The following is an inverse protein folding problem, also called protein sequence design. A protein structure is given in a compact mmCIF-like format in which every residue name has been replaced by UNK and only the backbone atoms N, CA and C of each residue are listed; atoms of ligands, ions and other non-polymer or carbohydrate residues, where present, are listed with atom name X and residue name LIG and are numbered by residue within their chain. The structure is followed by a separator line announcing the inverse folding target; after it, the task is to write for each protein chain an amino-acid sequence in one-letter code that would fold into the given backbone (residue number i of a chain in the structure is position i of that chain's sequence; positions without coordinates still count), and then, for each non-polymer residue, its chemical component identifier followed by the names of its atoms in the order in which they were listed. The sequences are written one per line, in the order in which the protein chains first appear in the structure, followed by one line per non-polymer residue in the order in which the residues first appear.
data_IF_926498047851
#
_entry.id   IF_926498047851
#
_cell.length_a   1.000
_cell.length_b   1.000
_cell.length_c   1.000
_cell.angle_alpha   90.00
_cell.angle_beta   90.00
_cell.angle_gamma   90.00
#
_symmetry.space_group_name_H-M   'P 1'
#
loop_
_entity.id
_entity.type
_entity.pdbx_description
1 polymer ?
#
# COMPACT_ATOMS: atom_id res chain seq x y z
N UNK A 1 12.69 4.45 -12.29
CA UNK A 1 13.39 5.31 -11.65
C UNK A 1 13.44 6.59 -11.84
N UNK A 2 13.83 7.31 -13.31
CA UNK A 2 13.68 8.94 -13.38
C UNK A 2 12.67 9.54 -12.77
N UNK A 3 11.51 8.79 -13.41
CA UNK A 3 10.25 9.33 -12.71
C UNK A 3 10.26 9.49 -11.25
N UNK A 4 10.10 8.76 -10.56
CA UNK A 4 10.50 8.98 -9.30
C UNK A 4 10.95 10.06 -8.62
N UNK A 5 12.28 9.45 -9.27
CA UNK A 5 13.53 11.38 -9.12
C UNK A 5 12.93 12.32 -9.22
N UNK A 6 12.66 12.39 -10.31
CA UNK A 6 12.22 13.79 -11.20
C UNK A 6 10.83 14.08 -9.81
N UNK A 7 9.75 13.47 -9.38
CA UNK A 7 8.71 13.81 -8.29
C UNK A 7 9.21 14.74 -7.18
N UNK A 8 10.35 13.44 -6.52
CA UNK A 8 10.70 13.76 -5.24
C UNK A 8 11.73 15.24 -5.70
N UNK A 9 12.55 15.49 -6.48
CA UNK A 9 13.16 16.78 -6.62
C UNK A 9 12.07 18.22 -6.95
N UNK A 10 10.99 17.72 -8.00
CA UNK A 10 10.13 18.97 -7.65
C UNK A 10 9.65 18.95 -6.17
N UNK A 11 9.15 18.08 -5.74
CA UNK A 11 8.50 18.27 -4.04
C UNK A 11 9.50 18.73 -3.58
N UNK A 12 10.68 18.37 -3.85
CA UNK A 12 11.59 19.35 -2.56
C UNK A 12 11.96 20.96 -2.98
N UNK A 13 12.61 21.18 -4.40
CA UNK A 13 11.86 22.33 -4.73
C UNK A 13 11.19 23.27 -4.63
N UNK A 14 10.29 22.80 -5.06
CA UNK A 14 8.73 23.83 -4.38
C UNK A 14 8.68 23.89 -2.86
N UNK A 15 8.54 23.12 -1.77
CA UNK A 15 8.43 22.67 -0.79
C UNK A 15 9.52 22.85 0.39
N UNK A 16 10.83 22.61 0.16
CA UNK A 16 11.57 22.25 0.60
C UNK A 16 12.21 21.35 1.51
N UNK A 17 11.29 20.60 1.91
CA UNK A 17 11.40 18.81 2.12
C UNK A 17 10.24 18.03 2.26
N UNK A 18 10.30 16.81 2.60
CA UNK A 18 9.06 15.52 2.40
C UNK A 18 9.38 14.76 3.90
N UNK A 19 7.88 15.41 4.45
CA UNK A 19 7.93 14.78 5.78
C UNK A 19 6.88 13.63 5.93
N UNK A 20 5.87 13.50 5.01
CA UNK A 20 5.14 12.25 4.57
C UNK A 20 4.98 11.39 3.40
N UNK A 21 5.29 10.34 3.16
CA UNK A 21 4.98 9.42 2.22
C UNK A 21 3.83 8.93 2.27
N UNK A 22 3.06 8.95 1.61
CA UNK A 22 2.09 7.37 1.26
C UNK A 22 2.20 6.78 0.30
N UNK A 23 2.33 5.64 0.15
CA UNK A 23 2.66 4.85 -1.02
C UNK A 23 1.05 4.17 -1.26
N UNK A 24 0.22 4.92 -2.05
CA UNK A 24 -0.86 4.26 -2.41
C UNK A 24 -0.91 3.53 -3.40
N UNK A 25 -0.62 3.81 -4.54
CA UNK A 25 -0.48 3.93 -5.96
C UNK A 25 0.04 1.77 -6.21
N UNK A 26 -1.52 1.17 -6.96
CA UNK A 26 -0.89 -0.28 -6.68
C UNK A 26 -2.17 -0.21 -8.00
N UNK A 27 -1.64 -1.68 -8.39
CA UNK A 27 -2.61 -2.28 -9.38
C UNK A 27 -3.15 -3.65 -9.19
N UNK A 28 -4.08 -3.80 -9.27
CA UNK A 28 -4.78 -5.52 -9.80
C UNK A 28 -5.09 -5.65 -10.64
N UNK A 29 -5.24 -6.90 -10.86
CA UNK A 29 -5.48 -7.45 -12.13
C UNK A 29 -6.41 -9.12 -11.45
N UNK A 30 -6.96 -10.03 -12.65
CA UNK A 30 -7.45 -10.99 -12.38
C UNK A 30 -7.14 -11.99 -13.62
N UNK A 31 -6.75 -12.81 -13.11
CA UNK A 31 -6.15 -14.33 -14.19
C UNK A 31 -5.78 -15.26 -13.05
N UNK A 32 -6.49 -16.24 -13.76
CA UNK A 32 -5.46 -17.74 -13.43
C UNK A 32 -4.44 -17.93 -13.58
N UNK A 33 -3.66 -18.47 -13.09
CA UNK A 33 -2.05 -18.51 -12.93
C UNK A 33 -1.94 -19.47 -14.25
N UNK A 34 -2.71 -20.05 -14.51
CA UNK A 34 -2.33 -21.13 -15.83
C UNK A 34 -2.60 -20.11 -17.08
N UNK A 35 -3.46 -19.39 -16.95
CA UNK A 35 -3.41 -17.96 -18.39
C UNK A 35 -2.92 -16.52 -18.24
N UNK A 36 -2.39 -16.66 -16.82
CA UNK A 36 -1.20 -14.96 -16.61
C UNK A 36 0.22 -15.45 -17.40
N UNK A 37 0.17 -14.10 -18.50
CA UNK A 37 1.83 -14.04 -18.89
C UNK A 37 2.70 -14.01 -18.09
N UNK A 38 3.96 -14.05 -18.30
CA UNK A 38 4.69 -13.08 -17.28
C UNK A 38 4.83 -11.68 -17.71
N UNK A 39 4.27 -10.63 -18.73
CA UNK A 39 4.16 -9.28 -18.42
C UNK A 39 3.14 -8.94 -17.62
N UNK A 40 1.94 -9.65 -17.42
CA UNK A 40 1.22 -9.57 -16.68
C UNK A 40 1.76 -9.71 -14.64
N UNK A 41 2.58 -10.57 -14.92
CA UNK A 41 2.90 -10.75 -13.55
C UNK A 41 3.60 -9.63 -12.89
N UNK A 42 4.52 -9.84 -14.20
CA UNK A 42 6.14 -8.61 -13.71
C UNK A 42 5.46 -6.88 -14.01
N UNK A 43 3.77 -6.43 -14.80
CA UNK A 43 3.61 -5.46 -14.23
C UNK A 43 2.92 -5.47 -13.07
N UNK A 44 2.31 -5.96 -12.52
CA UNK A 44 1.49 -5.88 -10.92
C UNK A 44 2.51 -5.65 -10.19
N UNK A 45 4.07 -6.98 -10.05
CA UNK A 45 5.13 -6.49 -9.10
C UNK A 45 5.91 -5.79 -9.37
N UNK A 46 5.69 -5.26 -10.35
CA UNK A 46 6.88 -3.54 -10.86
C UNK A 46 5.99 -2.30 -10.29
N UNK A 47 4.64 -2.10 -10.89
CA UNK A 47 4.06 -1.02 -10.24
C UNK A 47 3.45 -1.32 -8.64
N UNK A 48 3.33 -2.49 -8.06
CA UNK A 48 2.20 -2.36 -6.49
C UNK A 48 3.80 -2.68 -5.74
N UNK A 49 4.90 -3.53 -5.80
CA UNK A 49 6.04 -3.64 -5.19
C UNK A 49 6.79 -2.91 -5.28
N UNK A 50 7.32 -3.04 -6.50
CA UNK A 50 8.63 -2.45 -6.86
C UNK A 50 8.78 -0.56 -7.21
N UNK A 51 7.16 -0.18 -7.28
CA UNK A 51 7.29 1.38 -7.01
C UNK A 51 7.21 1.40 -5.97
N UNK A 52 6.83 0.94 -4.79
CA UNK A 52 6.70 1.17 -3.52
C UNK A 52 7.94 1.60 -2.93
N UNK A 53 8.81 0.23 -3.01
CA UNK A 53 10.26 0.05 -3.09
C UNK A 53 11.22 1.48 -3.39
N UNK A 54 10.73 1.95 -4.87
CA UNK A 54 11.40 2.78 -5.57
C UNK A 54 11.25 4.61 -4.76
N UNK A 55 9.61 4.20 -4.22
CA UNK A 55 9.36 5.97 -3.48
C UNK A 55 9.81 6.18 -2.39
N UNK A 56 9.87 4.58 -1.52
CA UNK A 56 10.43 4.77 -0.19
C UNK A 56 11.84 5.24 -0.23
N UNK A 57 12.86 4.63 -0.99
CA UNK A 57 13.88 4.39 -0.73
C UNK A 57 14.35 6.07 -1.27
N UNK A 58 13.46 7.16 -2.26
CA UNK A 58 14.01 7.84 -2.42
C UNK A 58 13.21 9.08 -1.29
N UNK A 59 12.58 8.83 -0.22
CA UNK A 59 11.91 9.34 0.70
C UNK A 59 12.53 9.67 1.51
N UNK A 60 13.92 8.11 1.77
CA UNK A 60 14.15 7.65 2.89
C UNK A 60 15.29 8.80 3.06
N UNK A 61 16.26 8.81 1.62
CA UNK A 61 17.52 9.16 1.31
C UNK A 61 17.17 10.78 1.42
N UNK A 62 15.78 11.57 1.70
CA UNK A 62 15.29 12.70 1.92
C UNK A 62 15.43 12.95 3.55
N UNK A 63 14.67 12.41 3.75
CA UNK A 63 14.12 12.47 5.36
C UNK A 63 15.05 12.38 6.35
N UNK A 64 16.26 11.44 6.18
CA UNK A 64 17.31 10.59 6.81
C UNK A 64 18.07 11.95 6.28
N UNK A 65 18.01 13.40 5.89
CA UNK A 65 19.20 14.22 5.84
C UNK A 65 18.42 15.27 7.25
N UNK A 66 16.85 15.27 7.29
CA UNK A 66 16.01 16.13 8.26
C UNK A 66 16.08 14.95 9.71
N UNK A 67 16.49 14.18 9.99
CA UNK A 67 16.18 12.90 11.23
C UNK A 67 14.59 12.98 11.70
N UNK A 68 13.90 13.06 10.47
CA UNK A 68 12.49 13.28 10.43
C UNK A 68 11.48 12.95 9.56
N UNK A 69 10.66 11.74 9.49
CA UNK A 69 9.88 11.06 8.46
C UNK A 69 8.86 10.50 8.68
N UNK A 70 7.56 10.12 8.28
CA UNK A 70 6.64 8.84 8.22
C UNK A 70 6.65 8.57 6.58
N UNK A 71 6.33 7.24 6.71
CA UNK A 71 5.82 6.16 5.65
C UNK A 71 4.73 5.61 5.80
N UNK A 72 3.86 5.42 4.89
CA UNK A 72 2.71 4.59 4.94
C UNK A 72 2.66 4.02 3.73
N UNK A 73 2.47 2.82 3.75
CA UNK A 73 2.50 1.82 2.63
C UNK A 73 1.04 1.18 2.87
N UNK A 74 0.32 1.23 1.67
CA UNK A 74 -0.72 0.58 1.10
C UNK A 74 -0.65 -0.84 0.87
N UNK A 75 -1.39 -1.77 1.25
CA UNK A 75 -0.75 -3.44 1.54
C UNK A 75 -2.71 -3.76 0.71
N UNK A 76 -2.85 -4.94 0.95
CA UNK A 76 -4.22 -5.57 1.16
C UNK A 76 -4.20 -6.75 2.17
N UNK A 77 -5.39 -7.34 2.41
CA UNK A 77 -5.87 -8.09 3.21
C UNK A 77 -4.94 -9.54 2.66
N UNK A 78 -5.43 -9.32 1.25
CA UNK A 78 -5.10 -10.48 0.32
C UNK A 78 -3.27 -10.83 0.67
N UNK A 79 -2.60 -9.99 1.22
CA UNK A 79 -1.17 -9.97 1.47
C UNK A 79 -1.64 -11.29 2.76
N UNK A 80 -2.09 -11.50 3.15
CA UNK A 80 -2.79 -12.32 4.04
C UNK A 80 -3.41 -13.39 3.87
N UNK A 81 -4.21 -13.38 2.77
CA UNK A 81 -5.39 -14.67 2.52
C UNK A 81 -5.29 -14.62 1.22
N UNK A 82 -6.11 -15.88 0.94
CA UNK A 82 -6.44 -16.13 -1.11
C UNK A 82 -7.74 -15.81 -1.45
N UNK A 83 -7.41 -15.56 -2.60
CA UNK A 83 -8.34 -15.11 -3.73
C UNK A 83 -8.17 -15.87 -4.99
N UNK A 84 -9.01 -16.21 -5.42
CA UNK A 84 -8.51 -17.20 -6.86
C UNK A 84 -8.41 -15.89 -7.93
N UNK A 85 -7.41 -15.77 -9.00
CA UNK A 85 -6.75 -15.04 -9.80
C UNK A 85 -6.42 -14.00 -9.16
N UNK A 86 -5.54 -14.22 -8.05
CA UNK A 86 -5.07 -12.80 -7.66
C UNK A 86 -4.16 -13.22 -6.75
N UNK A 87 -2.85 -14.31 -7.81
CA UNK A 87 -1.81 -14.54 -6.97
C UNK A 87 -0.62 -13.57 -7.25
N UNK A 88 -0.61 -12.84 -8.47
CA UNK A 88 0.52 -12.05 -8.33
C UNK A 88 0.08 -10.41 -7.77
N UNK A 89 -0.67 -10.45 -7.55
CA UNK A 89 -1.28 -8.87 -6.58
C UNK A 89 -0.96 -9.55 -5.35
N UNK A 90 -1.57 -10.55 -4.76
CA UNK A 90 -1.72 -10.93 -3.33
C UNK A 90 -0.28 -11.31 -3.31
N UNK A 91 0.94 -11.56 -4.08
CA UNK A 91 2.38 -11.76 -3.73
C UNK A 91 3.02 -10.30 -3.47
N UNK A 92 2.40 -9.82 -4.36
CA UNK A 92 2.58 -8.02 -4.51
C UNK A 92 2.24 -7.34 -3.08
N UNK A 93 1.98 -7.40 -2.53
CA UNK A 93 0.66 -7.05 -1.65
C UNK A 93 1.58 -7.46 -0.22
N UNK A 94 1.51 -9.15 0.08
CA UNK A 94 2.59 -9.52 0.85
C UNK A 94 3.75 -9.21 0.79
N UNK A 95 4.57 -9.08 -0.34
CA UNK A 95 5.85 -8.09 -0.47
C UNK A 95 5.94 -6.81 0.46
N UNK A 96 4.89 -5.91 0.10
CA UNK A 96 4.70 -5.18 0.36
C UNK A 96 4.86 -4.67 1.99
N UNK A 97 4.09 -5.92 2.38
CA UNK A 97 4.12 -6.12 3.67
C UNK A 97 5.11 -6.43 4.75
N UNK A 98 5.63 -7.14 4.01
CA UNK A 98 7.30 -7.99 4.42
C UNK A 98 8.84 -7.15 4.19
N UNK A 99 8.38 -5.88 3.35
CA UNK A 99 9.23 -4.91 3.14
C UNK A 99 8.84 -3.34 4.50
N UNK A 100 8.03 -3.53 4.44
CA UNK A 100 7.74 -2.28 5.53
C UNK A 100 8.54 -3.00 6.80
N UNK A 101 7.87 -3.91 7.33
CA UNK A 101 8.69 -4.68 8.13
C UNK A 101 10.80 -4.44 8.34
N UNK A 102 10.95 -4.44 7.51
CA UNK A 102 12.73 -4.75 6.90
C UNK A 102 12.75 -3.38 6.93
N UNK A 103 12.54 -2.45 6.54
CA UNK A 103 12.68 -0.67 6.11
C UNK A 103 12.62 -0.40 7.34
N UNK A 104 11.42 -0.68 8.21
CA UNK A 104 11.35 0.03 9.55
C UNK A 104 12.12 0.19 10.51
N UNK A 105 12.73 -1.38 10.49
CA UNK A 105 14.29 -1.44 11.64
C UNK A 105 15.48 -0.27 10.98
N UNK A 106 15.05 -0.43 9.59
CA UNK A 106 16.81 0.48 8.87
C UNK A 106 16.73 1.78 9.19
N UNK A 107 14.68 2.84 9.15
CA UNK A 107 14.73 3.83 9.05
C UNK A 107 14.62 4.27 10.89
N UNK A 108 14.55 3.58 11.63
CA UNK A 108 14.74 4.01 12.79
C UNK A 108 15.61 4.41 13.76
N UNK A 109 17.06 4.44 13.04
CA UNK A 109 18.03 5.38 13.44
C UNK A 109 18.03 6.82 13.22
N UNK A 110 16.37 7.21 12.06
CA UNK A 110 16.82 8.18 11.93
C UNK A 110 15.35 8.79 12.17
N UNK A 111 14.75 8.32 13.12
CA UNK A 111 14.03 9.01 13.66
C UNK A 111 12.73 8.68 12.79
N UNK A 112 12.79 7.74 11.47
CA UNK A 112 11.52 7.81 10.44
C UNK A 112 10.66 6.52 10.78
N UNK A 113 9.72 6.65 10.81
CA UNK A 113 8.90 5.50 11.14
C UNK A 113 7.73 5.05 9.60
N UNK A 114 7.87 3.58 9.34
CA UNK A 114 7.44 2.81 8.67
C UNK A 114 6.32 2.20 8.82
N UNK A 115 5.05 2.67 8.42
CA UNK A 115 4.34 1.66 8.51
C UNK A 115 2.92 1.04 7.28
N UNK A 116 2.31 0.02 8.06
CA UNK A 116 1.15 0.03 6.34
C UNK A 116 -0.25 -0.61 6.90
N UNK A 117 -1.06 -0.06 5.98
CA UNK A 117 -2.27 -0.63 6.20
C UNK A 117 -2.60 -1.39 4.86
N UNK A 118 -3.61 -2.27 5.66
CA UNK A 118 -3.91 -3.99 5.22
C UNK A 118 -5.51 -4.24 4.56
N UNK A 119 -6.20 -2.96 3.75
CA UNK A 119 -7.70 -2.79 3.43
C UNK A 119 -8.01 -4.29 3.02
N UNK A 120 -9.20 -4.91 3.51
CA UNK A 120 -10.16 -5.47 2.64
C UNK A 120 -10.72 -4.59 1.86
N UNK A 121 -12.09 -4.68 1.44
CA UNK A 121 -12.80 -4.51 -0.18
C UNK A 121 -13.07 -2.81 0.39
N UNK A 122 -12.96 -2.08 -0.25
CA UNK A 122 -12.62 -0.51 0.02
C UNK A 122 -13.54 -0.53 -1.66
N UNK A 123 -14.86 0.64 -1.92
CA UNK A 123 -15.63 0.65 -2.98
C UNK A 123 -14.78 2.21 -3.60
N UNK A 124 -14.08 1.94 -4.38
CA UNK A 124 -13.45 3.42 -5.57
C UNK A 124 -13.64 2.83 -7.11
N UNK A 125 -13.88 4.25 -7.68
CA UNK A 125 -14.56 4.23 -9.19
C UNK A 125 -13.80 3.21 -9.94
N UNK A 126 -12.37 2.68 -9.90
CA UNK A 126 -11.52 1.79 -10.75
C UNK A 126 -12.36 0.84 -10.71
N UNK A 127 -12.71 -0.01 -9.04
CA UNK A 127 -13.21 -1.65 -8.95
C UNK A 127 -14.48 -1.67 -9.66
N UNK A 128 -15.27 -0.53 -9.61
CA UNK A 128 -16.31 -0.76 -9.84
C UNK A 128 -16.56 -0.37 -11.77
N UNK A 129 -15.75 -0.08 -12.06
CA UNK A 129 -15.86 0.02 -13.47
C UNK A 129 -14.99 -1.37 -14.30
N UNK A 130 -13.88 -2.36 -13.02
CA UNK A 130 -13.31 -2.99 -13.47
C UNK A 130 -14.25 -4.42 -13.26
N UNK A 131 -14.96 -4.61 -12.40
CA UNK A 131 -15.57 -5.73 -11.70
C UNK A 131 -17.08 -5.82 -12.11
N UNK A 132 -17.42 -7.07 -12.53
CA UNK A 132 -19.21 -7.27 -12.27
C UNK A 132 -19.84 -6.99 -11.01
N UNK A 133 -20.61 -7.12 -11.08
CA UNK A 133 -21.91 -6.76 -9.98
C UNK A 133 -21.96 -8.11 -9.01
N UNK A 134 -21.69 -9.34 -9.55
CA UNK A 134 -22.06 -10.73 -8.78
C UNK A 134 -20.64 -10.97 -7.98
N UNK A 135 -19.30 -10.02 -8.64
CA UNK A 135 -18.37 -10.51 -7.87
C UNK A 135 -18.35 -9.38 -6.74
N UNK A 136 -18.71 -8.29 -7.12
CA UNK A 136 -18.88 -7.12 -5.62
C UNK A 136 -19.59 -7.83 -4.64
N UNK A 137 -20.86 -7.82 -5.46
CA UNK A 137 -21.75 -8.99 -3.93
C UNK A 137 -20.95 -9.69 -3.45
N UNK A 138 -20.41 -10.73 -3.93
CA UNK A 138 -19.89 -11.96 -3.93
C UNK A 138 -18.50 -11.56 -2.69
N UNK A 139 -17.92 -10.20 -2.85
CA UNK A 139 -16.93 -9.47 -2.00
C UNK A 139 -17.43 -8.97 -0.75
N UNK A 140 -18.76 -8.60 -0.58
CA UNK A 140 -19.65 -7.88 0.07
C UNK A 140 -20.12 -8.51 1.08
N UNK A 141 -20.35 -10.05 0.91
CA UNK A 141 -20.87 -10.92 1.73
C UNK A 141 -20.03 -11.29 2.93
N UNK A 142 -18.79 -11.37 2.32
CA UNK A 142 -17.62 -11.40 3.19
C UNK A 142 -17.68 -10.51 3.98
N UNK A 143 -17.50 -9.51 3.73
CA UNK A 143 -17.51 -7.93 4.99
C UNK A 143 -18.69 -8.25 6.29
N UNK A 144 -18.31 -8.25 7.19
CA UNK A 144 -19.13 -8.40 8.76
C UNK A 144 -20.08 -6.96 8.49
N UNK A 145 -19.61 -6.03 7.92
CA UNK A 145 -20.61 -5.09 8.21
C UNK A 145 -21.99 -4.89 6.77
N UNK A 146 -21.75 -6.01 6.38
CA UNK A 146 -22.75 -6.12 4.69
C UNK A 146 -22.19 -5.12 3.84
N UNK A 147 -21.33 -4.16 3.66
CA UNK A 147 -20.81 -3.35 2.95
C UNK A 147 -19.18 -3.26 2.98
N UNK A 148 -18.90 -3.02 1.65
CA UNK A 148 -17.51 -2.27 1.95
C UNK A 148 -16.89 -1.31 2.29
N UNK A 149 -15.70 -0.88 2.34
CA UNK A 149 -15.93 0.08 2.97
C UNK A 149 -15.62 1.44 1.69
N UNK A 150 -15.97 2.69 2.84
CA UNK A 150 -15.95 3.84 1.86
C UNK A 150 -14.47 4.26 1.63
N UNK A 151 -13.75 4.92 0.98
CA UNK A 151 -12.32 4.81 0.57
C UNK A 151 -11.84 6.18 1.85
N UNK A 152 -12.66 7.51 2.35
CA UNK A 152 -12.17 7.71 3.93
C UNK A 152 -11.66 6.89 4.63
N UNK A 153 -12.56 5.82 4.95
CA UNK A 153 -12.46 4.91 6.43
C UNK A 153 -11.02 4.46 6.42
N UNK A 154 -10.55 3.98 5.48
CA UNK A 154 -9.13 3.91 4.76
C UNK A 154 -7.98 4.66 5.24
N UNK A 155 -8.45 6.08 4.54
CA UNK A 155 -7.86 6.89 4.61
C UNK A 155 -7.20 7.70 6.09
N UNK A 156 -8.56 7.83 6.95
CA UNK A 156 -8.01 8.18 8.28
C UNK A 156 -7.01 7.31 9.42
N UNK A 157 -7.32 5.81 8.60
CA UNK A 157 -6.22 4.83 9.09
C UNK A 157 -4.55 5.67 9.06
N UNK A 158 -4.34 5.86 7.52
CA UNK A 158 -3.03 5.93 6.87
C UNK A 158 -2.90 7.41 7.30
N UNK A 159 -3.90 8.48 7.83
CA UNK A 159 -4.10 9.72 8.39
C UNK A 159 -3.28 10.02 9.83
N UNK A 160 -3.92 8.99 10.74
CA UNK A 160 -3.46 8.23 12.04
C UNK A 160 -1.94 7.64 11.59
N UNK A 161 -1.68 6.82 11.07
CA UNK A 161 -0.53 6.62 10.80
C UNK A 161 0.79 7.77 10.87
N UNK A 162 0.36 8.65 9.34
CA UNK A 162 1.04 9.87 9.56
C UNK A 162 1.55 10.62 10.49
N UNK A 163 0.00 10.87 11.68
CA UNK A 163 0.50 11.99 12.84
C UNK A 163 1.04 11.40 13.83
N UNK A 164 1.19 12.14 15.11
CA UNK A 164 2.29 11.70 15.81
C UNK A 164 0.67 11.33 16.76
N UNK A 165 -0.52 11.12 16.91
CA UNK A 165 -1.45 10.11 17.53
C UNK A 165 -0.60 8.69 17.33
N UNK A 166 0.12 8.17 16.51
CA UNK A 166 1.12 6.43 16.12
C UNK A 166 2.52 6.38 15.85
N UNK A 167 3.12 7.85 17.11
CA UNK A 167 4.55 7.81 17.42
C UNK A 167 5.25 6.90 18.07
N UNK A 168 4.47 5.81 18.93
CA UNK A 168 5.28 4.53 18.93
C UNK A 168 5.41 3.17 18.09
N UNK A 169 4.50 3.75 16.91
CA UNK A 169 4.13 2.86 15.80
C UNK A 169 5.37 2.66 14.47
N UNK A 170 5.42 1.80 14.09
CA UNK A 170 6.95 1.39 13.31
C UNK A 170 7.17 -0.11 13.11
N UNK A 171 6.82 -0.30 11.80
CA UNK A 171 6.90 -1.51 11.47
C UNK A 171 5.35 -2.46 11.35
N UNK A 172 4.55 -2.13 11.55
CA UNK A 172 3.18 -2.69 11.95
C UNK A 172 2.27 -2.49 10.45
N UNK A 173 1.64 -3.91 10.35
CA UNK A 173 0.46 -4.01 9.37
C UNK A 173 -0.61 -3.39 10.20
N UNK A 174 -1.41 -3.08 9.70
CA UNK A 174 -2.38 -2.74 10.57
C UNK A 174 -4.01 -3.00 9.26
N UNK A 175 -4.57 -4.08 10.09
CA UNK A 175 -6.11 -4.19 9.43
C UNK A 175 -6.79 -3.39 8.88
N UNK A 176 -7.39 -2.95 7.83
CA UNK A 176 -8.83 -2.19 7.90
C UNK A 176 -9.48 -2.53 7.57
N UNK A 177 -10.31 -3.72 8.10
CA UNK A 177 -11.34 -4.65 7.29
C UNK A 177 -12.02 -5.08 8.37
N UNK A 178 -13.38 -5.28 7.56
CA UNK A 178 -14.17 -5.58 8.31
C UNK A 178 -14.69 -7.31 8.29
N UNK A 179 -13.62 -7.72 7.31
CA UNK A 179 -13.50 -9.37 7.31
C UNK A 179 -13.14 -10.51 8.32
N UNK A 180 -14.25 -11.09 8.27
CA UNK A 180 -13.53 -12.23 9.46
C UNK A 180 -11.56 -12.91 9.29
N UNK A 181 -11.09 -13.03 10.35
CA UNK A 181 -9.83 -13.40 10.23
C UNK A 181 -9.77 -14.98 9.55
#
# INVERSE_FOLDING_TARGET
EKQVQNLFDQTIKEHGRIDVLINNAGLGAQSLLVEMDDAEWSRVIDVTLNGTMRCTRAALKTMQKNNKGVIVNNASVLGWRAQSGQSHYAAAKAGVMAFTRCVAVEAAEYNIRVNCVAPSLAMHPNLAKSSNQDLIDSLIEKEVMGRAAEPWEVANVMVFLASEYSSYMTGEVISVSSQHP
#
